data_IF_560880594291
#
_entry.id   IF_560880594291
#
_cell.length_a   1.000
_cell.length_b   1.000
_cell.length_c   1.000
_cell.angle_alpha   90.00
_cell.angle_beta   90.00
_cell.angle_gamma   90.00
#
_symmetry.space_group_name_H-M   'P 1'
#
loop_
_entity.id
_entity.type
_entity.pdbx_description
1 polymer ?
#
# COMPACT_ATOMS: atom_id res chain seq x y z
N UNK A 1 16.61 1.32 -0.66
CA UNK A 1 17.87 1.89 -0.34
C UNK A 1 17.90 3.22 -1.36
N UNK A 2 17.12 3.32 -2.35
CA UNK A 2 16.87 4.65 -2.90
C UNK A 2 15.77 5.21 -2.67
N UNK A 3 15.07 6.49 -3.30
CA UNK A 3 13.98 6.70 -3.65
C UNK A 3 13.24 6.90 -5.27
N UNK A 4 13.96 6.17 -6.40
CA UNK A 4 13.75 6.53 -7.95
C UNK A 4 12.31 5.42 -8.24
N UNK A 5 10.91 5.28 -7.50
CA UNK A 5 10.36 5.05 -7.95
C UNK A 5 9.06 5.69 -8.27
N UNK A 6 8.13 5.10 -8.86
CA UNK A 6 6.69 5.86 -9.12
C UNK A 6 5.54 5.37 -7.62
N UNK A 7 4.74 5.97 -7.20
CA UNK A 7 3.72 5.93 -6.73
C UNK A 7 2.71 5.76 -7.46
N UNK A 8 2.29 4.70 -7.36
CA UNK A 8 0.95 4.27 -7.99
C UNK A 8 0.02 3.40 -6.98
N UNK A 9 -1.00 4.39 -7.16
CA UNK A 9 -2.31 4.34 -5.97
C UNK A 9 -3.76 4.34 -6.38
N UNK A 10 -4.70 3.82 -5.86
CA UNK A 10 -5.63 3.45 -6.74
C UNK A 10 -6.78 4.39 -5.47
N UNK A 11 -6.89 5.63 -6.38
CA UNK A 11 -8.41 6.65 -5.75
C UNK A 11 -9.03 6.58 -7.01
N UNK A 12 -9.95 7.39 -6.07
CA UNK A 12 -11.39 8.01 -7.04
C UNK A 12 -12.31 8.64 -5.96
N UNK A 13 -13.67 8.01 -6.36
CA UNK A 13 -14.84 8.06 -5.67
C UNK A 13 -16.10 6.98 -6.18
N UNK A 14 -17.41 7.42 -5.39
CA UNK A 14 -18.28 6.56 -5.82
C UNK A 14 -18.65 7.15 -7.48
N UNK A 15 -19.35 5.59 -8.09
CA UNK A 15 -19.16 5.25 -9.36
C UNK A 15 -17.92 5.57 -10.74
N UNK A 16 -16.84 5.94 -9.42
CA UNK A 16 -15.18 6.32 -10.53
C UNK A 16 -14.16 5.91 -9.32
N UNK A 17 -14.17 4.61 -8.87
CA UNK A 17 -13.47 3.68 -8.07
C UNK A 17 -12.07 3.49 -8.72
N UNK A 18 -11.19 3.31 -8.21
CA UNK A 18 -9.80 2.98 -8.07
C UNK A 18 -9.48 3.45 -9.56
N UNK A 19 -9.25 4.33 -9.83
CA UNK A 19 -8.41 4.82 -10.92
C UNK A 19 -6.76 5.18 -10.76
N UNK A 20 -6.28 5.21 -11.80
CA UNK A 20 -4.60 4.72 -11.22
C UNK A 20 -4.20 5.92 -11.23
N UNK A 21 -3.43 6.89 -10.19
CA UNK A 21 -2.59 7.99 -10.36
C UNK A 21 -1.19 6.72 -10.18
N UNK A 22 -0.51 7.60 -10.90
CA UNK A 22 0.75 7.32 -10.76
C UNK A 22 1.78 8.72 -10.67
N UNK A 23 2.95 8.82 -9.97
CA UNK A 23 3.71 9.96 -9.27
C UNK A 23 4.70 9.83 -9.00
N UNK A 24 5.89 10.46 -9.63
CA UNK A 24 7.28 9.81 -8.74
C UNK A 24 7.28 10.47 -7.38
N UNK A 25 7.92 9.61 -6.93
CA UNK A 25 8.03 9.98 -5.24
C UNK A 25 9.27 11.28 -4.85
N UNK A 26 8.67 12.21 -3.98
CA UNK A 26 9.35 12.87 -3.71
C UNK A 26 9.87 13.06 -2.37
N UNK A 27 10.95 14.05 -1.93
CA UNK A 27 11.16 14.49 -0.56
C UNK A 27 10.07 14.66 0.44
N UNK A 28 10.17 14.01 1.70
CA UNK A 28 8.73 14.15 2.70
C UNK A 28 7.78 12.99 2.71
N UNK A 29 6.79 13.52 2.92
CA UNK A 29 6.10 12.18 2.89
C UNK A 29 4.52 12.02 1.61
N UNK A 30 4.41 11.43 1.21
CA UNK A 30 2.99 10.77 0.56
C UNK A 30 2.34 9.81 0.81
N UNK A 31 1.35 9.80 1.08
CA UNK A 31 0.06 8.96 2.25
C UNK A 31 -1.29 8.91 1.04
N UNK A 32 -1.60 7.83 1.44
CA UNK A 32 -3.20 7.59 1.62
C UNK A 32 -3.56 7.01 2.65
N UNK A 33 -4.74 7.35 2.79
CA UNK A 33 -5.58 6.97 4.01
C UNK A 33 -7.41 6.63 4.23
N UNK A 34 -7.68 6.34 5.56
CA UNK A 34 -9.10 6.60 5.08
C UNK A 34 -9.16 6.49 6.87
N UNK A 35 -10.32 7.66 7.47
CA UNK A 35 -10.73 7.84 8.75
C UNK A 35 -12.59 7.67 8.61
N UNK A 36 -12.88 6.57 7.48
CA UNK A 36 -14.28 6.67 7.08
C UNK A 36 -14.89 5.36 7.98
N UNK A 37 -14.13 4.61 8.38
CA UNK A 37 -14.62 3.15 9.12
C UNK A 37 -14.14 1.96 8.19
N UNK A 38 -14.16 2.44 6.92
CA UNK A 38 -13.91 1.62 5.91
C UNK A 38 -12.93 2.15 4.86
N UNK A 39 -12.15 0.84 4.06
CA UNK A 39 -11.26 1.52 2.77
C UNK A 39 -11.78 2.17 1.82
N UNK A 40 -13.30 2.25 2.00
CA UNK A 40 -13.99 3.25 1.49
C UNK A 40 -13.37 3.82 -0.17
N UNK A 41 -14.37 4.13 -1.08
CA UNK A 41 -14.56 4.01 -2.66
C UNK A 41 -13.32 5.12 -2.86
N UNK A 42 -12.53 6.02 -1.84
CA UNK A 42 -11.42 6.89 -2.33
C UNK A 42 -10.35 6.68 -2.54
N UNK A 43 -10.02 6.00 -1.10
CA UNK A 43 -8.30 5.21 -1.61
C UNK A 43 -8.38 3.87 -1.25
N UNK A 44 -7.78 2.75 -2.22
CA UNK A 44 -7.82 1.58 -1.96
C UNK A 44 -6.64 1.10 -0.81
N UNK A 45 -6.59 0.41 -0.08
CA UNK A 45 -5.17 0.23 0.63
C UNK A 45 -4.13 -0.60 -0.14
N UNK A 46 -4.57 -0.94 -1.30
CA UNK A 46 -3.41 -1.73 -2.76
C UNK A 46 -2.39 -0.51 -2.97
N UNK A 47 -0.91 -0.52 -3.35
CA UNK A 47 -0.37 0.11 -3.69
C UNK A 47 0.76 0.14 -3.95
N UNK A 48 1.34 0.18 -5.22
CA UNK A 48 2.85 -0.08 -5.80
C UNK A 48 3.77 0.89 -5.74
N UNK A 49 5.10 0.23 -5.33
CA UNK A 49 6.42 1.41 -5.92
C UNK A 49 6.59 0.58 -6.91
N UNK A 50 7.06 1.37 -8.06
CA UNK A 50 7.37 0.92 -9.31
C UNK A 50 8.62 1.50 -9.91
N UNK A 51 9.32 0.87 -10.29
CA UNK A 51 10.67 2.11 -11.24
C UNK A 51 9.67 2.57 -12.10
N UNK A 52 11.00 3.97 -12.84
CA UNK A 52 10.28 4.70 -13.55
C UNK A 52 10.02 4.01 -14.66
N UNK A 53 10.70 2.71 -15.84
CA UNK A 53 10.37 2.69 -16.48
C UNK A 53 9.57 1.11 -16.49
N UNK A 54 9.34 0.91 -15.83
CA UNK A 54 8.66 -0.45 -15.15
C UNK A 54 6.93 -0.08 -16.20
N UNK A 55 6.56 -1.09 -16.75
CA UNK A 55 5.60 -1.69 -17.17
C UNK A 55 4.38 -2.67 -17.10
N UNK A 56 3.86 -2.87 -17.81
CA UNK A 56 2.82 -4.32 -17.53
C UNK A 56 3.70 -5.62 -17.65
N UNK A 57 4.59 -5.23 -18.63
CA UNK A 57 5.44 -6.64 -19.34
C UNK A 57 7.04 -6.46 -18.69
N UNK A 58 7.47 -5.36 -18.25
CA UNK A 58 8.71 -5.34 -17.82
C UNK A 58 9.34 -4.59 -16.26
N UNK A 59 9.89 -4.86 -15.52
CA UNK A 59 10.68 -4.12 -14.13
C UNK A 59 10.17 -4.36 -13.22
N UNK A 60 10.97 -3.58 -12.31
CA UNK A 60 10.82 -4.06 -10.96
C UNK A 60 9.38 -3.42 -10.09
N UNK A 61 8.44 -3.74 -9.39
CA UNK A 61 7.61 -3.28 -8.77
C UNK A 61 7.62 -3.62 -7.47
N UNK A 62 7.22 -3.31 -6.33
CA UNK A 62 6.86 -3.78 -5.23
C UNK A 62 5.60 -3.25 -5.30
N UNK A 63 4.60 -4.59 -5.09
CA UNK A 63 2.90 -4.27 -4.24
C UNK A 63 2.54 -4.52 -2.99
N UNK A 64 1.59 -3.37 -2.03
CA UNK A 64 1.71 -3.67 -0.79
C UNK A 64 0.44 -3.58 -0.60
N UNK A 65 -0.49 -4.59 0.12
CA UNK A 65 -1.82 -4.76 0.75
C UNK A 65 -1.83 -4.68 2.09
N UNK A 66 -3.20 -4.33 2.23
CA UNK A 66 -3.40 -3.97 3.96
C UNK A 66 -4.75 -5.30 4.15
N UNK A 67 -4.55 -6.35 4.98
CA UNK A 67 -5.51 -7.01 4.69
C UNK A 67 -6.90 -6.38 6.55
N UNK A 68 -6.93 -5.67 5.98
CA UNK A 68 -7.73 -5.13 7.13
C UNK A 68 -9.17 -3.98 5.83
N UNK A 69 -10.47 -4.02 6.81
CA UNK A 69 -11.80 -3.36 6.04
C UNK A 69 -11.59 -1.92 6.75
N UNK A 70 -11.28 -1.57 7.64
CA UNK A 70 -11.38 -0.05 8.52
C UNK A 70 -10.50 1.04 8.30
N UNK A 71 -10.14 1.82 9.07
CA UNK A 71 -9.14 2.80 9.35
C UNK A 71 -8.09 2.66 8.50
N UNK A 72 -7.79 2.76 7.85
CA UNK A 72 -5.92 2.44 7.24
C UNK A 72 -5.00 4.14 7.17
N UNK A 73 -4.15 3.54 7.72
CA UNK A 73 -2.47 4.47 6.01
C UNK A 73 -1.82 4.53 6.06
N UNK A 74 -1.28 4.08 4.74
CA UNK A 74 -0.51 3.32 3.58
C UNK A 74 0.70 5.02 3.81
N UNK A 75 2.12 5.09 4.23
CA UNK A 75 2.26 5.71 3.54
C UNK A 75 3.99 5.75 2.94
N UNK A 76 4.46 6.28 1.92
CA UNK A 76 6.29 6.54 1.91
C UNK A 76 6.38 7.63 2.37
N UNK A 77 7.64 7.89 2.85
CA UNK A 77 8.21 8.66 3.64
C UNK A 77 9.95 8.80 2.25
N UNK A 78 10.25 9.46 1.79
CA UNK A 78 11.51 9.96 1.55
C UNK A 78 12.40 11.06 2.19
N UNK A 79 13.35 10.44 2.94
CA UNK A 79 14.22 10.98 3.95
C UNK A 79 15.17 12.51 3.32
N UNK A 80 16.39 13.14 4.11
CA UNK A 80 17.35 13.55 3.32
C UNK A 80 18.41 12.81 2.94
N UNK A 81 18.23 11.88 2.97
CA UNK A 81 19.22 10.49 2.18
C UNK A 81 18.88 9.93 0.82
N UNK A 82 17.74 10.52 0.66
CA UNK A 82 16.87 9.74 -0.55
C UNK A 82 16.39 8.97 -0.31
N UNK A 83 16.05 8.29 0.59
CA UNK A 83 15.54 6.81 0.87
C UNK A 83 14.33 6.65 1.08
N UNK A 84 13.74 5.62 0.65
CA UNK A 84 12.52 5.61 0.82
C UNK A 84 11.79 4.37 1.83
N UNK A 85 10.60 4.87 2.59
CA UNK A 85 10.55 4.08 3.52
C UNK A 85 9.05 4.08 3.70
N UNK A 86 8.55 3.08 3.86
CA UNK A 86 6.87 2.57 3.21
C UNK A 86 6.31 1.91 4.49
N UNK A 87 5.50 2.37 5.10
CA UNK A 87 4.49 2.11 6.05
C UNK A 87 2.83 1.45 5.84
N UNK A 88 2.74 0.40 6.18
CA UNK A 88 1.57 0.22 6.19
C UNK A 88 0.70 -0.43 7.31
N UNK A 89 -0.29 -0.02 7.39
CA UNK A 89 -0.71 0.00 9.04
C UNK A 89 -2.22 0.55 9.45
N UNK A 90 -2.95 0.04 10.29
CA UNK A 90 -3.99 0.99 10.78
C UNK A 90 -3.78 2.41 11.14
N UNK A 91 -4.73 3.42 10.95
CA UNK A 91 -4.62 4.85 10.93
C UNK A 91 -4.51 5.35 12.30
N UNK A 92 -3.14 5.80 12.66
CA UNK A 92 -3.24 6.66 14.03
C UNK A 92 -3.89 7.69 14.60
N UNK A 93 -4.75 8.30 14.06
CA UNK A 93 -5.89 9.45 13.89
C UNK A 93 -6.63 9.25 15.03
N UNK A 94 -7.31 7.93 14.84
CA UNK A 94 -8.96 7.30 15.45
C UNK A 94 -8.63 6.43 15.52
N UNK A 95 -7.30 5.72 16.49
CA UNK A 95 -7.09 4.68 17.01
C UNK A 95 -6.55 4.84 18.35
N UNK A 96 -7.26 4.37 19.14
CA UNK A 96 -6.85 3.37 20.41
C UNK A 96 -7.03 2.37 20.91
N UNK A 97 -5.91 1.61 21.62
CA UNK A 97 -5.98 -0.24 21.97
C UNK A 97 -5.54 0.26 23.69
N UNK A 98 -6.50 0.16 24.64
CA UNK A 98 -6.24 -0.10 26.01
C UNK A 98 -5.57 -1.93 26.07
N UNK A 99 -4.66 -2.14 26.48
CA UNK A 99 -3.94 -3.21 27.13
C UNK A 99 -3.87 -3.55 28.30
N UNK A 100 -4.69 -4.01 29.03
CA UNK A 100 -4.16 -4.72 30.77
C UNK A 100 -3.12 -5.63 30.86
N UNK A 101 -2.84 -5.89 31.96
CA UNK A 101 -1.87 -6.97 32.26
C UNK A 101 -2.00 -8.11 31.62
N UNK A 102 -1.47 -8.85 31.59
CA UNK A 102 -1.77 -9.95 30.25
C UNK A 102 -2.49 -10.03 29.65
N UNK A 103 -3.00 -8.65 28.68
CA UNK A 103 -3.36 -8.96 27.17
C UNK A 103 -2.77 -8.53 26.22
N UNK A 104 -3.04 -8.77 24.78
CA UNK A 104 -1.70 -8.76 23.88
C UNK A 104 -2.87 -8.68 22.48
N UNK A 105 -1.76 -7.34 21.93
CA UNK A 105 -2.65 -6.83 20.41
C UNK A 105 -2.07 -7.45 19.41
N UNK A 106 -3.05 -7.86 18.21
CA UNK A 106 -2.26 -8.24 17.34
C UNK A 106 -2.50 -7.42 16.10
N UNK A 107 -1.74 -6.91 15.13
CA UNK A 107 -2.08 -5.99 13.82
C UNK A 107 -2.30 -6.91 12.55
N UNK A 108 -3.34 -6.11 11.79
CA UNK A 108 -3.85 -6.96 10.71
C UNK A 108 -2.84 -7.38 10.20
N UNK A 109 -2.93 -8.24 8.81
CA UNK A 109 -1.66 -8.59 8.16
C UNK A 109 -1.58 -7.38 6.99
N UNK A 110 0.08 -7.08 6.46
CA UNK A 110 0.32 -6.54 5.38
C UNK A 110 0.88 -7.83 4.51
N UNK A 111 0.53 -7.40 3.49
CA UNK A 111 0.69 -8.25 2.47
C UNK A 111 2.33 -7.73 1.77
N UNK A 112 2.97 -7.86 1.24
CA UNK A 112 4.05 -7.44 0.40
C UNK A 112 4.73 -8.18 -0.89
N UNK A 113 4.79 -7.91 -2.26
CA UNK A 113 4.92 -8.63 -3.02
C UNK A 113 6.07 -7.99 -3.97
N UNK A 114 7.02 -8.51 -4.77
CA UNK A 114 7.77 -8.07 -5.33
C UNK A 114 7.45 -8.84 -6.78
N UNK A 115 8.37 -8.07 -7.84
CA UNK A 115 8.31 -8.65 -8.98
C UNK A 115 9.37 -7.77 -10.18
N UNK A 116 10.14 -8.90 -10.74
CA UNK A 116 11.16 -7.78 -12.31
C UNK A 116 10.53 -7.79 -13.17
N UNK A 117 9.36 -8.96 -13.18
CA UNK A 117 8.72 -8.96 -14.42
C UNK A 117 7.57 -7.95 -15.01
N UNK A 118 7.66 -6.87 -14.61
CA UNK A 118 6.42 -5.82 -14.32
C UNK A 118 5.07 -6.07 -13.17
N UNK A 119 4.22 -5.38 -14.03
CA UNK A 119 2.88 -5.26 -12.75
C UNK A 119 2.16 -6.46 -13.27
N UNK A 120 1.94 -7.24 -14.44
CA UNK A 120 0.97 -8.19 -15.17
C UNK A 120 1.93 -9.59 -14.11
N UNK A 121 2.87 -9.76 -13.92
CA UNK A 121 2.85 -11.17 -12.89
C UNK A 121 2.66 -10.61 -11.46
N UNK A 122 3.28 -9.21 -10.89
CA UNK A 122 3.21 -9.27 -9.51
C UNK A 122 1.53 -9.25 -9.55
N UNK A 123 0.55 -8.53 -10.03
CA UNK A 123 -0.93 -8.90 -10.07
C UNK A 123 -1.47 -10.39 -10.17
N UNK A 124 -0.61 -11.23 -11.05
CA UNK A 124 -0.82 -12.69 -10.79
C UNK A 124 -0.39 -13.06 -9.94
N UNK A 125 0.81 -13.19 -8.95
CA UNK A 125 1.66 -14.09 -8.25
C UNK A 125 0.14 -13.40 -6.77
N UNK A 126 0.15 -12.03 -6.97
CA UNK A 126 -0.59 -11.32 -5.72
C UNK A 126 -2.08 -12.44 -5.80
N UNK A 127 -2.84 -12.73 -6.94
CA UNK A 127 -4.25 -13.03 -6.89
C UNK A 127 -4.00 -14.93 -6.94
N UNK A 128 -2.63 -15.26 -7.09
CA UNK A 128 -2.72 -16.59 -6.88
C UNK A 128 -1.97 -16.94 -4.96
N UNK A 129 -1.67 -16.12 -5.22
CA UNK A 129 -1.37 -16.16 -3.40
C UNK A 129 -2.83 -16.01 -2.43
N UNK A 130 -3.91 -15.19 -2.42
CA UNK A 130 -5.29 -14.55 -2.51
C UNK A 130 -5.43 -16.14 -2.80
N UNK A 131 -6.05 -16.93 -3.99
CA UNK A 131 -6.65 -18.18 -4.38
C UNK A 131 -6.07 -18.54 -3.32
N UNK A 132 -5.04 -19.33 -2.67
CA UNK A 132 -4.48 -20.63 -2.15
C UNK A 132 -4.34 -20.00 -0.47
N UNK A 133 -4.48 -18.81 -0.12
CA UNK A 133 -4.02 -18.83 1.39
C UNK A 133 -5.15 -17.41 2.10
N UNK A 134 -5.95 -16.81 1.44
CA UNK A 134 -6.78 -15.98 1.70
C UNK A 134 -8.24 -16.54 1.81
N UNK A 135 -8.67 -17.13 0.68
CA UNK A 135 -9.92 -17.51 0.07
C UNK A 135 -10.18 -19.00 0.51
#
# INVERSE_FOLDING_TARGET
PDSQYDFIQFSGAWLRERQLYRTSLRPGIQAIDSLRYSSSPQQNPFFMLSRRETTEHSGEVYGFNFIYSGNFQNMIEVDHFDTARVTVGINPVEFRFLLNPAESFVTPEAIVIYSDQGMNQMSQQLSDFYRHHLV
#
